data_IF_387298625081
#
_entry.id   IF_387298625081
#
_cell.length_a   1.000
_cell.length_b   1.000
_cell.length_c   1.000
_cell.angle_alpha   90.00
_cell.angle_beta   90.00
_cell.angle_gamma   90.00
#
_symmetry.space_group_name_H-M   'P 1'
#
loop_
_entity.id
_entity.type
_entity.pdbx_description
1 polymer ?
#
# COMPACT_ATOMS: atom_id res chain seq x y z
N UNK A 1 -20.93 10.78 -8.22
CA UNK A 1 -18.95 11.64 -8.21
C UNK A 1 -19.17 12.12 -9.08
N UNK A 2 -18.49 13.19 -8.88
CA UNK A 2 -17.31 14.19 -9.73
C UNK A 2 -16.15 13.56 -10.14
N UNK A 3 -15.48 13.38 -11.46
CA UNK A 3 -14.16 13.54 -12.03
C UNK A 3 -13.57 14.22 -12.38
N UNK A 4 -12.43 14.88 -11.94
CA UNK A 4 -11.63 15.85 -11.72
C UNK A 4 -10.33 14.86 -12.64
N UNK A 5 -9.45 16.23 -13.68
CA UNK A 5 -8.03 15.57 -14.26
C UNK A 5 -6.85 16.75 -13.88
N UNK A 6 -7.43 17.95 -13.82
CA UNK A 6 -6.37 18.85 -13.09
C UNK A 6 -6.57 19.24 -11.77
N UNK A 7 -5.32 19.34 -11.36
CA UNK A 7 -5.00 19.45 -9.68
C UNK A 7 -5.77 21.06 -9.57
N UNK A 8 -5.85 21.94 -10.81
CA UNK A 8 -6.52 23.03 -10.38
C UNK A 8 -8.06 22.47 -9.86
N UNK A 9 -8.70 21.97 -10.63
CA UNK A 9 -10.26 21.52 -10.68
C UNK A 9 -10.30 20.60 -8.93
N UNK A 10 -9.37 19.57 -8.81
CA UNK A 10 -9.37 19.15 -7.44
C UNK A 10 -8.97 20.37 -6.65
N UNK A 11 -8.17 21.20 -6.51
CA UNK A 11 -7.68 22.02 -5.63
C UNK A 11 -9.11 22.89 -5.16
N UNK A 12 -10.21 23.43 -6.67
CA UNK A 12 -11.44 23.96 -6.35
C UNK A 12 -12.54 23.53 -5.50
N UNK A 13 -12.63 22.03 -5.56
CA UNK A 13 -13.55 21.16 -5.09
C UNK A 13 -13.08 21.25 -3.53
N UNK A 14 -11.97 21.04 -3.38
CA UNK A 14 -11.62 20.47 -2.25
C UNK A 14 -11.90 21.75 -1.16
N UNK A 15 -11.34 22.91 -2.11
CA UNK A 15 -10.98 24.20 -1.18
C UNK A 15 -12.74 24.52 -0.93
N UNK A 16 -13.80 24.49 -1.96
CA UNK A 16 -15.43 24.60 -1.90
C UNK A 16 -15.88 23.93 -0.56
N UNK A 17 -15.19 22.53 -0.51
CA UNK A 17 -15.43 22.12 0.72
C UNK A 17 -15.32 22.64 1.78
N UNK A 18 -13.67 22.92 1.84
CA UNK A 18 -12.74 23.43 3.21
C UNK A 18 -13.73 24.60 3.55
N UNK A 19 -14.27 26.14 2.52
CA UNK A 19 -14.98 26.87 2.90
C UNK A 19 -16.04 26.85 3.36
N UNK A 20 -17.01 25.49 2.91
CA UNK A 20 -18.00 25.30 3.86
C UNK A 20 -17.55 24.23 5.13
N UNK A 21 -16.94 24.22 5.65
CA UNK A 21 -16.13 23.68 6.97
C UNK A 21 -16.02 22.26 7.17
N UNK A 22 -16.24 21.80 5.66
CA UNK A 22 -16.37 19.95 5.61
C UNK A 22 -14.92 19.64 5.85
N UNK A 23 -14.75 18.92 6.38
CA UNK A 23 -13.70 17.64 6.69
C UNK A 23 -13.41 16.88 5.50
N UNK A 24 -12.30 16.72 4.91
CA UNK A 24 -12.00 15.84 3.72
C UNK A 24 -10.63 14.65 3.97
N UNK A 25 -11.26 13.46 3.56
CA UNK A 25 -10.29 12.19 3.75
C UNK A 25 -9.70 12.05 2.21
N UNK A 26 -8.31 11.86 2.18
CA UNK A 26 -8.12 11.11 0.90
C UNK A 26 -7.92 9.56 0.89
N UNK A 27 -8.06 8.93 -0.37
CA UNK A 27 -7.67 7.37 -0.47
C UNK A 27 -6.89 7.85 -1.90
N UNK A 28 -5.26 7.57 -1.77
CA UNK A 28 -5.13 6.74 -3.15
C UNK A 28 -4.66 5.84 -3.73
N UNK A 29 -5.08 5.65 -4.60
CA UNK A 29 -4.93 4.37 -5.34
C UNK A 29 -4.66 4.30 -7.01
N UNK A 30 -4.23 3.32 -7.29
CA UNK A 30 -3.55 2.97 -8.54
C UNK A 30 -4.60 2.70 -10.08
N UNK A 31 -6.02 2.80 -9.04
CA UNK A 31 -6.93 1.60 -10.23
C UNK A 31 -7.08 0.14 -9.87
N UNK A 32 -8.09 -0.02 -10.61
CA UNK A 32 -7.90 -1.94 -10.77
C UNK A 32 -8.72 -2.50 -9.38
N UNK A 33 -9.41 -1.57 -8.73
CA UNK A 33 -10.14 -1.61 -7.32
C UNK A 33 -10.67 -3.13 -6.82
N UNK A 34 -10.75 -3.24 -5.98
CA UNK A 34 -11.48 -4.51 -5.26
C UNK A 34 -11.97 -4.35 -3.88
N UNK A 35 -12.16 -5.18 -2.93
CA UNK A 35 -12.98 -4.92 -1.78
C UNK A 35 -12.12 -4.73 -0.90
N UNK A 36 -10.39 -4.39 -0.88
CA UNK A 36 -9.41 -3.96 -0.04
C UNK A 36 -9.24 -2.90 -0.36
N UNK A 37 -9.57 -2.07 -1.63
CA UNK A 37 -9.68 -0.49 -1.54
C UNK A 37 -11.19 -0.13 -1.48
N UNK A 38 -12.24 -0.63 -1.14
CA UNK A 38 -13.66 -0.24 -1.25
C UNK A 38 -13.83 0.04 0.13
N UNK A 39 -12.71 -0.79 1.33
CA UNK A 39 -12.90 -0.96 2.80
C UNK A 39 -11.82 0.57 3.07
N UNK A 40 -11.23 1.07 2.56
CA UNK A 40 -10.32 2.13 2.63
C UNK A 40 -11.54 3.65 2.27
N UNK A 41 -12.24 3.04 1.33
CA UNK A 41 -13.10 4.37 1.32
C UNK A 41 -14.00 4.51 2.18
N UNK A 42 -14.72 3.19 2.77
CA UNK A 42 -15.54 3.45 4.22
C UNK A 42 -14.65 3.76 4.86
N UNK A 43 -13.50 3.47 5.65
CA UNK A 43 -12.94 4.22 6.69
C UNK A 43 -12.65 5.73 6.16
N UNK A 44 -12.82 5.95 5.03
CA UNK A 44 -12.28 7.23 5.02
C UNK A 44 -13.46 8.35 5.11
N UNK A 45 -14.74 7.80 4.50
CA UNK A 45 -15.88 7.98 5.33
C UNK A 45 -16.02 8.11 6.64
N UNK A 46 -15.93 7.32 7.31
CA UNK A 46 -15.60 7.48 8.80
C UNK A 46 -15.08 8.48 9.45
N UNK A 47 -14.27 9.21 8.49
CA UNK A 47 -13.01 9.82 9.52
C UNK A 47 -13.75 11.11 8.35
N UNK A 48 -14.28 11.62 8.04
CA UNK A 48 -14.39 12.74 7.30
C UNK A 48 -15.65 13.04 6.65
N UNK A 49 -16.41 14.00 6.38
CA UNK A 49 -17.60 14.47 5.74
C UNK A 49 -17.47 14.16 4.11
N UNK A 50 -15.98 14.35 3.18
CA UNK A 50 -15.81 13.87 1.88
C UNK A 50 -14.44 13.20 1.90
N UNK A 51 -14.82 12.29 1.28
CA UNK A 51 -14.19 11.85 0.39
C UNK A 51 -13.47 11.75 -1.24
N UNK A 52 -12.49 11.87 -0.97
CA UNK A 52 -11.22 11.98 -2.47
C UNK A 52 -10.48 11.03 -2.57
N UNK A 53 -10.85 10.24 -3.73
CA UNK A 53 -10.03 8.58 -4.10
C UNK A 53 -9.07 9.64 -5.43
N UNK A 54 -7.91 9.06 -5.52
CA UNK A 54 -7.46 9.06 -6.76
C UNK A 54 -7.40 7.89 -7.35
N UNK A 55 -7.27 7.97 -8.75
CA UNK A 55 -7.20 6.93 -9.87
C UNK A 55 -5.62 7.29 -10.23
N UNK A 56 -4.87 6.92 -10.21
CA UNK A 56 -3.60 7.59 -11.08
C UNK A 56 -2.64 5.90 -10.82
N UNK A 57 -1.68 5.21 -11.92
CA UNK A 57 -0.78 4.54 -12.19
C UNK A 57 0.21 5.11 -11.88
N UNK A 58 1.13 5.35 -11.38
CA UNK A 58 1.69 6.01 -10.86
C UNK A 58 3.45 5.86 -12.05
N UNK A 59 3.97 5.80 -13.09
CA UNK A 59 5.19 5.25 -13.31
C UNK A 59 6.39 5.52 -13.20
N UNK A 60 6.57 6.12 -12.05
CA UNK A 60 7.73 6.55 -11.28
C UNK A 60 8.20 5.52 -10.05
N UNK A 61 7.30 4.22 -10.25
CA UNK A 61 7.19 3.34 -8.95
C UNK A 61 7.42 2.45 -9.34
N UNK A 62 7.25 1.99 -10.95
CA UNK A 62 7.92 1.21 -11.77
C UNK A 62 8.85 0.63 -12.38
N UNK A 63 9.64 -0.09 -12.63
CA UNK A 63 10.78 -0.34 -12.77
C UNK A 63 10.76 -0.86 -14.62
N UNK A 64 11.27 -0.56 -15.15
CA UNK A 64 11.73 -1.00 -16.86
C UNK A 64 10.83 -2.34 -16.62
N UNK A 65 10.97 -3.65 -15.82
CA UNK A 65 10.47 -4.83 -16.15
C UNK A 65 9.13 -5.43 -15.36
N UNK A 66 8.80 -4.05 -14.42
CA UNK A 66 7.90 -4.67 -14.01
C UNK A 66 6.87 -4.52 -14.79
N UNK A 67 5.38 -4.36 -14.22
CA UNK A 67 3.95 -4.84 -14.99
C UNK A 67 3.56 -3.26 -15.13
N UNK A 68 4.29 -2.28 -15.64
CA UNK A 68 3.27 -0.97 -16.11
C UNK A 68 2.78 -1.05 -16.98
N UNK A 69 3.01 -1.48 -18.41
CA UNK A 69 2.35 -2.07 -19.38
C UNK A 69 1.03 -2.90 -19.43
N UNK A 70 1.15 -3.27 -18.14
CA UNK A 70 0.21 -4.12 -18.23
C UNK A 70 -1.01 -4.36 -17.05
N UNK A 71 -0.34 -3.30 -16.39
CA UNK A 71 -1.03 -2.93 -15.20
C UNK A 71 -2.80 -2.70 -15.34
N UNK A 72 -3.63 -3.22 -14.79
CA UNK A 72 -4.84 -3.13 -15.09
C UNK A 72 -5.84 -2.15 -15.40
N UNK A 73 -6.21 -1.49 -16.27
CA UNK A 73 -6.84 -0.33 -16.37
C UNK A 73 -8.27 -0.29 -16.64
N UNK A 74 -8.90 0.03 -15.70
CA UNK A 74 -10.80 0.11 -16.42
C UNK A 74 -10.93 0.76 -15.14
N UNK A 75 -10.82 2.25 -15.71
CA UNK A 75 -11.79 3.30 -14.85
C UNK A 75 -13.46 3.60 -14.38
N UNK A 76 -14.13 3.21 -15.63
CA UNK A 76 -15.16 2.83 -15.75
C UNK A 76 -16.41 2.01 -14.70
N UNK A 77 -15.35 0.59 -14.59
CA UNK A 77 -16.02 -0.20 -13.43
C UNK A 77 -15.41 -0.11 -11.88
N UNK A 78 -13.97 0.91 -12.05
CA UNK A 78 -13.35 1.70 -10.49
C UNK A 78 -14.39 2.55 -10.23
N UNK A 79 -15.06 3.98 -11.02
CA UNK A 79 -15.48 4.90 -10.63
C UNK A 79 -17.22 4.37 -10.40
N UNK A 80 -18.03 3.19 -10.45
CA UNK A 80 -18.74 2.83 -10.62
C UNK A 80 -18.73 2.16 -8.91
N UNK A 81 -17.59 1.37 -8.82
CA UNK A 81 -17.35 0.78 -7.50
C UNK A 81 -17.49 2.05 -6.11
N UNK A 82 -17.15 3.08 -6.85
CA UNK A 82 -16.26 3.89 -5.99
C UNK A 82 -17.64 5.45 -5.54
N UNK A 83 -18.32 4.80 -6.57
CA UNK A 83 -20.21 5.51 -6.65
C UNK A 83 -20.82 4.97 -5.52
N UNK A 84 -20.79 3.50 -5.48
CA UNK A 84 -21.34 2.91 -4.70
C UNK A 84 -21.43 2.86 -3.14
N UNK A 85 -19.80 3.00 -3.15
CA UNK A 85 -19.41 3.25 -1.77
C UNK A 85 -19.39 4.73 -1.43
N UNK A 86 -20.43 5.37 -1.84
CA UNK A 86 -20.23 7.31 -1.61
C UNK A 86 -19.55 8.02 -1.65
N UNK A 87 -18.23 7.80 -2.77
CA UNK A 87 -16.63 9.09 -2.47
C UNK A 87 -17.37 9.80 -3.23
N UNK A 88 -17.08 11.07 -2.94
CA UNK A 88 -17.44 12.73 -3.25
C UNK A 88 -16.95 12.75 -4.42
N UNK A 89 -15.60 12.51 -4.95
CA UNK A 89 -14.50 12.73 -6.17
C UNK A 89 -13.75 12.37 -6.28
N UNK A 90 -13.84 11.99 -7.51
CA UNK A 90 -12.66 11.32 -8.00
C UNK A 90 -11.62 12.11 -8.72
N UNK A 91 -10.17 12.04 -8.12
CA UNK A 91 -9.05 12.35 -9.16
C UNK A 91 -8.21 11.57 -9.83
N UNK A 92 -8.25 11.41 -11.02
CA UNK A 92 -7.74 10.73 -12.24
C UNK A 92 -7.19 11.69 -13.34
N UNK A 93 -5.83 12.23 -12.70
CA UNK A 93 -4.72 12.55 -13.76
C UNK A 93 -4.38 11.95 -14.93
N UNK A 94 -3.98 12.32 -15.82
CA UNK A 94 -3.02 12.28 -16.71
C UNK A 94 -1.21 11.91 -16.01
N UNK A 95 -0.32 11.44 -17.01
CA UNK A 95 0.81 11.62 -16.31
C UNK A 95 1.64 12.59 -16.76
N UNK A 96 0.92 13.38 -17.50
CA UNK A 96 1.24 15.04 -17.86
C UNK A 96 0.84 15.88 -16.93
N UNK A 97 -0.19 16.12 -15.95
CA UNK A 97 -0.45 16.62 -15.40
C UNK A 97 0.04 16.30 -13.82
N UNK A 98 0.92 14.83 -13.51
CA UNK A 98 1.17 15.09 -12.40
C UNK A 98 2.82 15.16 -12.55
N UNK A 99 3.28 14.91 -13.87
CA UNK A 99 4.98 14.96 -14.07
C UNK A 99 4.93 16.07 -15.45
N UNK A 100 4.85 16.98 -15.63
CA UNK A 100 5.17 18.31 -16.66
C UNK A 100 6.61 17.42 -17.02
N UNK A 101 7.02 18.24 -18.41
CA UNK A 101 8.05 18.25 -19.41
C UNK A 101 9.05 19.54 -17.97
N UNK A 102 10.28 18.71 -17.84
CA UNK A 102 11.61 18.98 -17.04
C UNK A 102 10.85 18.51 -15.48
N UNK A 103 10.16 17.74 -14.91
CA UNK A 103 10.14 17.58 -13.31
C UNK A 103 11.13 16.81 -12.88
N UNK A 104 11.65 17.73 -11.67
CA UNK A 104 13.37 17.25 -11.46
C UNK A 104 13.01 16.36 -9.84
N UNK A 105 12.12 17.24 -8.88
CA UNK A 105 12.04 17.01 -7.93
C UNK A 105 11.54 15.06 -7.59
N UNK A 106 12.46 14.90 -6.63
CA UNK A 106 12.33 13.76 -5.83
C UNK A 106 12.36 13.41 -4.82
N UNK A 107 11.48 12.46 -3.52
CA UNK A 107 11.40 12.92 -2.59
C UNK A 107 11.81 11.21 -2.12
N UNK A 108 12.45 11.24 -1.29
CA UNK A 108 13.46 9.79 -0.64
C UNK A 108 13.24 9.77 0.90
N UNK A 109 13.32 8.66 1.81
CA UNK A 109 12.98 8.04 2.93
C UNK A 109 14.23 7.19 3.10
N UNK A 110 15.66 7.46 3.50
CA UNK A 110 16.64 6.55 3.49
C UNK A 110 16.43 6.04 4.46
N UNK A 111 16.75 4.37 4.97
CA UNK A 111 16.91 3.86 6.12
C UNK A 111 15.24 2.89 5.94
N UNK A 112 14.62 3.28 6.16
CA UNK A 112 13.28 2.85 5.90
C UNK A 112 12.99 2.01 4.05
N UNK A 113 13.58 2.68 3.56
CA UNK A 113 13.64 2.72 1.90
C UNK A 113 14.06 1.45 1.41
N UNK A 114 15.01 0.88 2.08
CA UNK A 114 16.37 0.25 2.15
C UNK A 114 16.50 -0.67 1.87
N UNK A 115 16.11 -1.31 2.81
CA UNK A 115 15.79 -2.82 2.69
C UNK A 115 14.18 -3.36 2.59
N UNK A 116 14.09 -4.75 2.65
CA UNK A 116 12.90 -5.17 2.68
C UNK A 116 12.13 -4.99 0.79
N UNK A 117 11.21 -4.19 0.64
CA UNK A 117 10.97 -4.04 -0.69
C UNK A 117 11.69 -3.09 -1.28
N UNK A 118 12.07 -2.59 -0.85
CA UNK A 118 13.13 -1.11 -1.38
C UNK A 118 14.80 -2.02 -1.60
N UNK A 119 15.02 -2.87 -1.31
CA UNK A 119 16.30 -4.02 -1.43
C UNK A 119 15.68 -4.69 -2.81
N UNK A 120 14.56 -5.22 -2.97
CA UNK A 120 14.07 -6.22 -4.24
C UNK A 120 14.05 -5.10 -5.10
N UNK A 121 13.32 -3.83 -5.02
CA UNK A 121 12.55 -2.73 -6.18
C UNK A 121 13.36 -1.90 -6.02
N UNK A 122 14.66 -1.36 -6.48
CA UNK A 122 15.43 -0.01 -6.05
C UNK A 122 14.84 1.10 -6.80
N UNK A 123 14.57 2.11 -6.14
CA UNK A 123 13.87 3.43 -6.71
C UNK A 123 12.11 3.23 -6.31
N UNK A 124 11.82 2.43 -5.89
CA UNK A 124 10.36 2.22 -5.44
C UNK A 124 9.73 3.09 -5.00
N UNK A 125 10.49 3.67 -3.67
CA UNK A 125 10.07 3.91 -2.61
C UNK A 125 10.08 5.94 -2.87
N UNK A 126 10.96 6.06 -3.68
CA UNK A 126 11.58 7.20 -3.77
C UNK A 126 10.36 7.90 -4.88
N UNK A 127 9.90 6.39 -6.08
CA UNK A 127 8.43 7.25 -6.78
C UNK A 127 7.51 7.16 -6.08
N UNK A 128 7.32 6.04 -5.13
CA UNK A 128 5.84 6.32 -3.83
C UNK A 128 6.06 7.43 -3.08
N UNK A 129 6.78 7.87 -2.60
CA UNK A 129 6.79 9.10 -1.75
C UNK A 129 7.04 10.03 -2.35
N UNK A 130 7.70 10.73 -3.83
CA UNK A 130 7.15 11.72 -4.60
C UNK A 130 5.66 11.65 -4.79
N UNK A 131 5.03 10.77 -5.52
CA UNK A 131 3.81 10.58 -5.82
C UNK A 131 2.73 10.81 -4.49
N UNK A 132 3.01 10.45 -3.50
CA UNK A 132 2.04 10.50 -2.28
C UNK A 132 2.37 11.66 -1.90
N UNK A 133 3.74 12.30 -1.65
CA UNK A 133 4.03 13.85 -1.21
C UNK A 133 3.28 14.99 -2.44
N UNK A 134 2.97 14.76 -3.71
CA UNK A 134 2.42 15.45 -4.69
C UNK A 134 1.12 15.66 -4.28
N UNK A 135 0.23 14.38 -3.81
CA UNK A 135 -1.40 14.48 -4.29
C UNK A 135 -1.53 14.42 -2.67
N UNK A 136 -1.01 14.56 -1.34
CA UNK A 136 -1.12 15.26 -0.22
C UNK A 136 -0.99 16.65 -0.20
N UNK A 137 0.31 17.71 -1.07
CA UNK A 137 0.18 19.01 -1.92
C UNK A 137 -1.48 19.44 -2.27
N UNK A 138 -1.06 18.42 -3.40
CA UNK A 138 -2.58 18.97 -4.12
C UNK A 138 -3.81 19.21 -3.58
N UNK A 139 -3.73 18.02 -2.95
CA UNK A 139 -5.69 18.10 -2.33
C UNK A 139 -5.41 18.58 -0.64
N UNK A 140 -4.53 18.48 -0.09
CA UNK A 140 -4.07 19.10 1.21
C UNK A 140 -5.16 18.46 2.37
N UNK A 141 -5.81 16.66 2.35
CA UNK A 141 -6.77 16.16 3.00
C UNK A 141 -6.86 16.64 4.53
N UNK A 142 -7.32 16.37 5.15
CA UNK A 142 -7.31 16.12 6.90
C UNK A 142 -7.05 14.94 7.06
N UNK A 143 -7.19 13.89 6.83
CA UNK A 143 -6.74 12.43 6.52
C UNK A 143 -6.57 11.58 4.75
N UNK A 144 -5.08 11.14 5.56
CA UNK A 144 -5.22 10.44 4.24
C UNK A 144 -4.98 8.25 4.41
N UNK A 145 -6.10 7.90 4.16
CA UNK A 145 -6.07 6.35 4.38
C UNK A 145 -5.31 5.50 3.52
N UNK A 146 -3.99 4.63 3.84
CA UNK A 146 -3.95 3.35 3.39
C UNK A 146 -4.13 1.91 4.13
N UNK A 147 -3.60 1.22 3.20
CA UNK A 147 -4.05 -0.42 3.68
C UNK A 147 -2.47 -0.39 4.09
N UNK A 148 -2.96 -1.39 5.53
CA UNK A 148 -1.80 -2.08 6.04
C UNK A 148 -0.85 -3.31 4.87
N UNK A 149 -1.55 -3.62 4.17
CA UNK A 149 -0.91 -4.90 3.41
C UNK A 149 0.53 -4.41 3.17
N UNK A 150 0.56 -3.08 2.39
CA UNK A 150 1.94 -2.64 1.96
C UNK A 150 2.06 -2.09 3.31
N UNK A 151 2.90 -2.33 4.40
CA UNK A 151 3.16 -1.92 5.72
C UNK A 151 4.44 -1.34 5.87
N UNK A 152 5.28 -1.22 4.96
CA UNK A 152 6.78 -0.46 5.06
C UNK A 152 6.58 0.66 3.86
N UNK A 153 5.38 0.73 2.88
CA UNK A 153 5.03 2.06 2.25
C UNK A 153 4.08 2.90 3.75
N UNK A 154 3.31 2.20 4.04
CA UNK A 154 3.03 3.13 5.21
C UNK A 154 3.79 3.52 5.98
N UNK A 155 4.37 2.81 6.44
CA UNK A 155 5.57 3.18 7.35
C UNK A 155 6.97 4.85 6.82
N UNK A 156 7.34 4.25 5.70
CA UNK A 156 7.38 5.43 4.60
C UNK A 156 6.78 6.96 4.51
N UNK A 157 5.43 6.50 4.19
CA UNK A 157 4.59 7.52 4.30
C UNK A 157 4.47 8.23 5.82
N UNK A 158 4.38 7.35 6.93
CA UNK A 158 3.83 8.07 8.06
C UNK A 158 5.59 8.60 8.43
N UNK A 159 6.69 8.26 8.10
CA UNK A 159 8.15 9.02 8.08
C UNK A 159 8.13 10.38 7.26
N UNK A 160 7.93 10.31 6.35
CA UNK A 160 7.47 11.72 5.21
C UNK A 160 6.98 12.68 5.83
N UNK A 161 5.81 12.26 6.27
CA UNK A 161 4.43 12.98 6.23
C UNK A 161 4.89 13.91 7.60
N UNK A 162 5.68 13.13 8.80
CA UNK A 162 6.18 13.57 9.71
C UNK A 162 7.13 14.38 9.88
N UNK A 163 8.14 13.51 8.99
CA UNK A 163 9.63 14.81 8.67
C UNK A 163 9.53 16.30 7.58
N UNK A 164 8.64 15.88 7.38
CA UNK A 164 8.40 17.07 6.18
C UNK A 164 6.76 18.23 6.89
N UNK A 165 6.36 17.83 7.98
CA UNK A 165 5.58 18.68 8.79
C UNK A 165 3.86 18.68 7.65
N UNK A 166 3.61 17.54 6.67
CA UNK A 166 2.92 17.63 5.97
C UNK A 166 1.68 17.53 7.55
N UNK A 167 0.26 18.62 6.92
CA UNK A 167 -0.46 18.48 8.06
C UNK A 167 -1.63 17.41 7.65
N UNK A 168 -1.30 16.12 7.63
CA UNK A 168 -2.26 15.36 7.04
C UNK A 168 -2.05 14.14 8.02
N UNK A 169 -3.57 14.11 8.88
CA UNK A 169 -3.09 12.43 9.64
C UNK A 169 -3.49 11.47 8.63
N UNK A 170 -2.08 10.34 9.11
CA UNK A 170 -2.31 8.89 7.88
C UNK A 170 -2.72 8.22 8.83
N UNK A 171 -3.69 8.02 8.25
CA UNK A 171 -4.57 6.60 8.91
C UNK A 171 -4.26 4.93 8.41
N UNK A 172 -4.25 3.85 9.18
CA UNK A 172 -3.89 2.69 8.66
C UNK A 172 -5.42 1.99 8.60
N UNK A 173 -5.70 0.71 7.14
CA UNK A 173 -6.88 0.23 7.59
C UNK A 173 -5.97 -1.01 7.62
N UNK A 174 -6.63 -1.74 8.28
CA UNK A 174 -6.72 -3.77 8.06
C UNK A 174 -6.79 -4.23 6.57
N UNK A 175 -5.79 -5.34 6.66
CA UNK A 175 -5.46 -6.18 5.27
C UNK A 175 -6.53 -6.92 5.05
N UNK A 176 -7.55 -6.90 4.15
CA UNK A 176 -8.59 -7.25 3.46
C UNK A 176 -7.98 -8.65 2.79
N UNK A 177 -8.97 -9.65 3.54
CA UNK A 177 -8.18 -10.97 3.06
C UNK A 177 -9.72 -11.34 2.28
N UNK A 178 -9.29 -12.30 1.61
CA UNK A 178 -9.98 -14.22 1.26
C UNK A 178 -10.76 -14.86 1.92
N UNK A 179 -11.78 -15.29 1.84
CA UNK A 179 -11.76 -16.32 3.21
C UNK A 179 -11.21 -17.32 3.49
N UNK A 180 -10.56 -17.77 2.47
CA UNK A 180 -8.29 -18.68 3.00
C UNK A 180 -7.44 -18.11 3.45
N UNK A 181 -7.32 -16.46 3.84
CA UNK A 181 -6.54 -15.93 4.44
C UNK A 181 -5.84 -14.99 3.23
N UNK A 182 -5.99 -15.29 1.84
CA UNK A 182 -5.02 -14.72 1.41
C UNK A 182 -5.37 -13.03 1.26
N UNK A 183 -4.33 -12.23 1.01
CA UNK A 183 -3.85 -10.93 1.36
C UNK A 183 -4.83 -10.44 -0.19
N UNK A 184 -5.66 -9.34 -0.18
CA UNK A 184 -6.59 -9.20 -1.64
C UNK A 184 -5.53 -8.31 -2.25
N UNK A 185 -4.95 -8.81 -3.59
CA UNK A 185 -4.68 -7.68 -4.42
C UNK A 185 -4.91 -7.78 -5.92
N UNK A 186 -4.77 -6.64 -6.52
CA UNK A 186 -5.23 -6.90 -7.72
C UNK A 186 -4.39 -8.01 -8.56
N UNK A 187 -2.88 -7.81 -7.97
CA UNK A 187 -1.91 -9.08 -8.88
C UNK A 187 -2.96 -10.60 -8.25
N UNK A 188 -3.62 -10.88 -7.99
CA UNK A 188 -4.17 -12.05 -7.49
C UNK A 188 -4.87 -12.76 -8.79
N UNK A 189 -5.29 -11.81 -9.51
CA UNK A 189 -5.79 -12.06 -10.51
C UNK A 189 -4.46 -12.91 -12.12
N UNK A 190 -3.16 -12.66 -11.77
CA UNK A 190 -1.95 -13.31 -12.42
C UNK A 190 -2.04 -14.87 -12.13
N UNK A 191 -2.65 -15.27 -10.65
CA UNK A 191 -2.24 -16.57 -10.21
C UNK A 191 -3.52 -17.61 -11.07
N UNK A 192 -2.76 -18.55 -11.75
CA UNK A 192 -3.43 -20.31 -12.31
C UNK A 192 -4.12 -20.16 -10.87
N UNK A 193 -5.07 -21.48 -11.31
CA UNK A 193 -6.41 -21.76 -10.39
C UNK A 193 -5.09 -22.98 -9.65
N UNK A 194 -4.04 -23.56 -9.53
CA UNK A 194 -3.21 -24.56 -8.97
C UNK A 194 -2.16 -23.36 -7.95
N UNK A 195 -1.84 -22.40 -8.39
CA UNK A 195 -0.91 -21.10 -7.63
C UNK A 195 -2.00 -20.58 -6.83
N UNK A 196 -3.11 -20.32 -7.08
CA UNK A 196 -4.46 -19.58 -6.27
C UNK A 196 -4.51 -20.58 -4.95
N UNK A 197 -4.26 -21.64 -5.19
CA UNK A 197 -4.67 -22.57 -4.36
C UNK A 197 -3.42 -22.85 -3.08
N UNK A 198 -2.14 -22.84 -3.77
CA UNK A 198 -0.97 -22.25 -2.80
C UNK A 198 -0.90 -20.94 -2.43
N UNK A 199 -1.42 -19.53 -2.80
CA UNK A 199 -1.16 -18.47 -2.23
C UNK A 199 -1.72 -18.41 -0.70
N UNK A 200 -2.89 -18.65 -0.30
CA UNK A 200 -2.67 -18.68 1.30
C UNK A 200 -1.33 -18.92 2.43
N UNK A 201 -0.66 -20.08 1.54
CA UNK A 201 0.31 -20.66 2.47
C UNK A 201 1.07 -19.54 3.41
N UNK A 202 1.44 -18.23 2.26
CA UNK A 202 1.97 -17.07 2.25
C UNK A 202 1.56 -16.06 3.89
N UNK A 203 -0.11 -16.24 4.03
CA UNK A 203 -0.39 -15.90 5.45
C UNK A 203 -0.47 -16.52 6.35
N UNK A 204 -0.49 -17.96 6.07
CA UNK A 204 0.01 -19.40 7.10
C UNK A 204 1.32 -19.31 7.70
N UNK A 205 1.94 -18.86 6.86
CA UNK A 205 3.78 -18.53 7.31
C UNK A 205 4.12 -17.39 7.91
N UNK A 206 3.64 -16.42 7.67
CA UNK A 206 4.36 -15.27 8.29
C UNK A 206 3.29 -15.05 9.88
N UNK A 207 1.90 -15.93 9.74
CA UNK A 207 0.97 -16.08 11.24
C UNK A 207 1.54 -17.29 12.17
N UNK A 208 2.34 -17.97 11.28
CA UNK A 208 2.83 -18.78 12.77
C UNK A 208 4.16 -18.17 12.48
N UNK A 209 4.64 -17.67 12.36
CA UNK A 209 6.29 -16.83 12.53
C UNK A 209 5.76 -15.71 14.06
N UNK A 210 4.98 -15.06 13.63
CA UNK A 210 4.01 -13.94 14.52
C UNK A 210 3.70 -14.77 15.70
N UNK A 211 3.01 -15.83 16.03
CA UNK A 211 2.89 -16.63 16.75
C UNK A 211 3.89 -17.37 17.78
N UNK A 212 4.43 -17.64 16.77
CA UNK A 212 5.64 -18.25 18.06
C UNK A 212 6.42 -17.18 18.00
N UNK A 213 7.25 -16.31 17.97
CA UNK A 213 8.08 -15.59 18.45
C UNK A 213 7.55 -14.46 19.40
N UNK A 214 6.00 -14.42 19.30
CA UNK A 214 5.73 -13.56 20.35
C UNK A 214 6.02 -14.62 21.98
N UNK A 215 5.21 -16.02 21.61
CA UNK A 215 5.31 -17.30 22.66
C UNK A 215 7.49 -17.32 23.15
N UNK A 216 8.15 -16.76 22.30
CA UNK A 216 9.34 -16.67 22.73
C UNK A 216 10.58 -17.50 22.24
N UNK A 217 9.81 -17.98 20.77
CA UNK A 217 10.80 -18.38 19.68
C UNK A 217 11.70 -17.67 19.23
N UNK A 218 12.89 -17.89 18.96
CA UNK A 218 14.04 -17.06 18.47
C UNK A 218 13.22 -16.56 16.74
N UNK A 219 13.50 -15.49 16.72
CA UNK A 219 12.89 -14.80 15.00
C UNK A 219 13.54 -15.04 14.01
N UNK A 220 15.09 -15.06 13.92
CA UNK A 220 15.58 -16.02 12.72
C UNK A 220 16.31 -17.25 12.76
N UNK A 221 15.53 -18.22 13.61
CA UNK A 221 15.44 -19.14 13.28
C UNK A 221 13.83 -19.88 12.76
N UNK A 222 12.69 -18.61 13.56
CA UNK A 222 11.32 -18.79 12.77
C UNK A 222 11.44 -18.67 11.27
N UNK A 223 12.16 -16.98 10.74
CA UNK A 223 12.26 -16.97 9.65
C UNK A 223 12.86 -17.97 8.01
N UNK A 224 13.81 -18.49 8.88
CA UNK A 224 14.37 -19.57 8.24
C UNK A 224 13.10 -20.36 8.12
N UNK A 225 12.76 -21.17 9.15
CA UNK A 225 11.40 -22.25 8.81
C UNK A 225 10.40 -21.62 7.82
N UNK A 226 9.79 -20.45 8.07
CA UNK A 226 8.83 -20.19 6.96
C UNK A 226 9.17 -19.69 5.84
N UNK A 227 10.83 -19.48 5.28
CA UNK A 227 11.40 -19.38 4.27
C UNK A 227 11.32 -20.92 3.28
N UNK A 228 11.85 -22.37 4.36
CA UNK A 228 11.08 -23.25 3.92
C UNK A 228 9.88 -24.34 3.71
N UNK A 229 9.36 -23.57 4.77
CA UNK A 229 7.58 -24.39 4.48
C UNK A 229 7.06 -23.66 3.21
N UNK A 230 7.18 -22.04 2.80
CA UNK A 230 6.85 -21.76 1.52
C UNK A 230 7.57 -21.88 0.37
N UNK A 231 8.79 -22.61 0.56
CA UNK A 231 9.55 -23.36 -0.60
C UNK A 231 9.16 -24.91 -0.94
N UNK A 232 8.36 -25.25 0.33
CA UNK A 232 8.32 -26.60 -0.01
C UNK A 232 6.80 -26.93 -0.31
N UNK A 233 5.36 -25.69 0.09
CA UNK A 233 4.32 -25.11 -0.62
C UNK A 233 4.46 -25.05 -1.83
N UNK A 234 5.48 -24.56 -2.66
CA UNK A 234 5.80 -24.60 -4.04
C UNK A 234 5.90 -23.03 -4.51
N UNK A 235 6.28 -22.52 -3.55
CA UNK A 235 6.97 -20.86 -3.78
C UNK A 235 8.39 -21.20 -4.54
N UNK A 236 8.62 -20.53 -5.74
CA UNK A 236 9.65 -20.94 -6.64
C UNK A 236 10.91 -20.42 -5.96
N UNK A 237 10.43 -18.83 -5.29
CA UNK A 237 11.53 -17.67 -4.78
C UNK A 237 10.78 -17.13 -3.11
N UNK A 238 10.95 -17.04 -2.24
CA UNK A 238 11.32 -16.51 -0.89
C UNK A 238 12.14 -14.88 -1.09
N UNK A 239 11.92 -14.01 -1.64
CA UNK A 239 12.94 -12.52 -0.74
C UNK A 239 12.89 -12.58 0.49
N UNK A 240 12.18 -12.68 1.09
CA UNK A 240 12.21 -12.43 2.59
C UNK A 240 11.33 -13.37 3.54
N UNK A 241 11.50 -13.25 4.49
CA UNK A 241 10.16 -13.65 5.79
C UNK A 241 11.49 -12.62 6.55
N UNK A 242 10.85 -11.42 6.90
CA UNK A 242 11.22 -10.93 8.36
C UNK A 242 10.26 -10.26 9.67
N UNK A 243 10.81 -10.72 10.70
CA UNK A 243 10.30 -9.90 11.95
C UNK A 243 11.15 -8.77 12.24
N UNK A 244 10.35 -7.54 12.49
CA UNK A 244 11.29 -6.10 12.49
C UNK A 244 9.94 -5.48 13.31
N UNK A 245 10.82 -4.02 14.15
CA UNK A 245 10.17 -3.37 15.26
C UNK A 245 8.92 -2.99 13.90
N UNK A 246 7.68 -2.48 14.55
CA UNK A 246 7.09 -2.35 13.76
C UNK A 246 6.92 -0.12 13.49
N UNK A 247 7.29 -0.46 13.86
CA UNK A 247 7.80 1.25 13.81
C UNK A 247 9.08 1.92 12.69
N UNK A 248 10.51 1.20 13.44
CA UNK A 248 11.36 1.47 12.81
C UNK A 248 11.83 0.35 11.40
N UNK A 249 11.34 -0.64 11.32
CA UNK A 249 11.68 -2.15 10.17
C UNK A 249 12.86 -2.08 10.97
N UNK A 250 13.31 -1.72 11.82
CA UNK A 250 15.14 -2.35 12.08
C UNK A 250 14.29 -3.76 12.83
N UNK A 251 15.65 -4.42 12.72
CA UNK A 251 16.20 -6.25 13.54
C UNK A 251 15.44 -5.99 14.82
N UNK A 252 14.02 -6.99 15.31
CA UNK A 252 13.25 -6.74 16.40
C UNK A 252 14.02 -7.32 17.34
N UNK A 253 14.28 -6.83 18.37
CA UNK A 253 14.98 -6.98 19.44
C UNK A 253 14.49 -6.86 20.96
N UNK A 254 13.52 -6.38 20.58
CA UNK A 254 12.72 -5.49 22.19
C UNK A 254 11.61 -5.90 22.12
N UNK A 255 11.00 -7.28 22.81
CA UNK A 255 9.79 -7.71 22.70
C UNK A 255 8.44 -6.69 23.54
N UNK A 256 9.78 -5.71 24.43
CA UNK A 256 7.98 -4.35 24.92
C UNK A 256 7.97 -3.85 23.94
N UNK A 257 8.37 -3.37 22.61
CA UNK A 257 7.74 -2.81 21.46
C UNK A 257 7.38 -3.79 20.18
N UNK A 258 5.96 -3.30 19.82
CA UNK A 258 5.35 -4.00 18.91
C UNK A 258 6.34 -4.28 17.82
N UNK A 259 6.10 -5.61 17.31
CA UNK A 259 6.66 -6.09 16.42
C UNK A 259 6.01 -6.32 14.97
N UNK A 260 6.24 -6.31 13.62
CA UNK A 260 5.65 -7.14 12.40
C UNK A 260 6.38 -8.17 11.75
N UNK A 261 5.73 -9.31 11.62
CA UNK A 261 6.17 -10.10 10.32
C UNK A 261 5.95 -9.79 8.77
N UNK A 262 6.89 -9.64 8.25
CA UNK A 262 6.68 -9.28 6.91
C UNK A 262 7.29 -10.71 5.87
N UNK A 263 6.80 -10.13 4.66
CA UNK A 263 7.25 -11.48 3.89
C UNK A 263 6.84 -10.91 2.36
N UNK A 264 7.55 -11.11 1.39
CA UNK A 264 7.73 -11.64 0.15
C UNK A 264 8.10 -12.74 -0.61
N UNK A 265 7.05 -13.28 -1.86
CA UNK A 265 7.94 -14.40 -2.07
C UNK A 265 6.61 -14.34 -3.72
N UNK A 266 7.53 -15.40 -4.50
CA UNK A 266 7.00 -15.72 -6.16
C UNK A 266 6.88 -16.85 -5.92
N UNK A 267 5.16 -16.90 -6.47
CA UNK A 267 4.47 -18.32 -6.67
C UNK A 267 4.12 -17.71 -8.19
N UNK A 268 4.62 -18.97 -9.02
CA UNK A 268 5.10 -18.87 -10.37
C UNK A 268 5.68 -17.21 -11.07
N UNK A 269 5.12 -16.76 -12.03
CA UNK A 269 5.43 -15.44 -12.02
C UNK A 269 4.90 -14.17 -11.22
N UNK A 270 3.84 -14.51 -10.49
CA UNK A 270 3.35 -13.38 -9.33
C UNK A 270 4.33 -13.49 -8.42
N UNK A 271 4.28 -11.77 -7.83
CA UNK A 271 5.29 -11.54 -6.60
C UNK A 271 4.09 -11.27 -5.22
N UNK A 272 3.84 -12.08 -4.84
CA UNK A 272 2.64 -11.78 -3.98
C UNK A 272 3.74 -10.94 -2.00
N UNK A 273 3.28 -10.27 -1.40
CA UNK A 273 3.22 -9.68 -0.18
C UNK A 273 2.62 -10.13 0.73
N UNK A 274 2.67 -10.11 2.16
CA UNK A 274 2.19 -10.24 3.26
C UNK A 274 2.67 -9.78 4.58
N UNK A 275 1.81 -9.23 6.06
CA UNK A 275 2.36 -8.96 6.50
C UNK A 275 1.55 -9.35 8.08
N UNK A 276 1.96 -9.51 9.03
CA UNK A 276 1.11 -9.87 10.24
C UNK A 276 1.74 -8.76 11.61
N UNK A 277 0.93 -8.42 12.68
CA UNK A 277 1.47 -8.01 13.83
C UNK A 277 1.72 -8.95 14.64
N UNK A 278 3.00 -9.05 15.23
CA UNK A 278 3.41 -9.43 16.33
C UNK A 278 2.86 -9.62 17.76
N UNK A 279 1.83 -10.02 18.48
CA UNK A 279 1.26 -10.09 19.25
C UNK A 279 1.44 -10.07 20.89
#
# INVERSE_FOLDING_TARGET
>A
MDVVRTVADLRAHVGGWRTGGKSVALVPTMGALHAGHVSLVRRAGALAERTCVTLFVNPTQFAPHEDLDVYPRDEAADSAMLEAEGADLLFAPDVAEMYPEGDATRVSVPGLSDDLEGAFRPGFFTGVATVVTKLLIQALPDAAVFGEKDYQQLQVIRRLVRDLHIPVRIEAAETVREADGLALSSRNAYLSPDERGIAPALHHAVSTVASAVADGADADEQERRAVAALRNAGFARVDYVAVRDAATLAAWTDRTRPGRVLAAAHLGRTRLIDNVPVR
#
